data_IF_040538000417
#
_entry.id   IF_040538000417
#
_cell.length_a   1.000
_cell.length_b   1.000
_cell.length_c   1.000
_cell.angle_alpha   90.00
_cell.angle_beta   90.00
_cell.angle_gamma   90.00
#
_symmetry.space_group_name_H-M   'P 1'
#
loop_
_entity.id
_entity.type
_entity.pdbx_description
1 polymer ?
#
# COMPACT_ATOMS: atom_id res chain seq x y z
N UNK A 1 12.28 4.82 0.69
CA UNK A 1 10.76 5.40 0.31
C UNK A 1 10.33 3.72 0.80
N UNK A 2 8.95 3.48 1.88
CA UNK A 2 8.61 2.64 2.33
C UNK A 2 7.18 2.43 1.64
N UNK A 3 6.47 1.58 1.09
CA UNK A 3 5.30 1.63 0.21
C UNK A 3 3.97 1.46 1.02
N UNK A 4 3.29 2.22 -0.09
CA UNK A 4 1.99 2.67 0.62
C UNK A 4 0.74 1.79 1.81
N UNK A 5 1.39 0.37 1.66
CA UNK A 5 0.72 -0.35 3.12
C UNK A 5 1.86 -0.26 3.89
N UNK A 6 2.71 -0.10 4.13
CA UNK A 6 3.81 0.12 5.09
C UNK A 6 3.34 1.32 5.67
N UNK A 7 3.50 1.86 5.00
CA UNK A 7 3.33 3.79 5.52
C UNK A 7 1.55 3.56 6.35
N UNK A 8 0.43 2.85 5.81
CA UNK A 8 -0.49 3.26 6.52
C UNK A 8 -0.51 1.90 7.68
N UNK A 9 0.24 0.58 7.92
CA UNK A 9 0.26 0.48 8.84
C UNK A 9 1.43 1.34 9.65
N UNK A 10 2.18 2.23 9.48
CA UNK A 10 2.91 2.87 10.52
C UNK A 10 2.15 3.88 10.53
N UNK A 11 1.17 4.55 9.94
CA UNK A 11 0.32 5.28 10.48
C UNK A 11 -0.77 4.98 11.91
N UNK A 12 -1.05 3.00 11.72
CA UNK A 12 -1.92 3.27 12.38
C UNK A 12 -1.02 2.92 13.95
N UNK A 13 0.50 2.09 14.17
CA UNK A 13 1.36 1.91 14.71
C UNK A 13 1.38 3.83 15.85
N UNK A 14 1.93 4.49 14.63
CA UNK A 14 2.13 5.51 15.04
C UNK A 14 0.69 6.57 16.53
N UNK A 15 -0.35 6.13 15.39
CA UNK A 15 -1.62 6.37 16.54
C UNK A 15 -1.88 5.59 17.71
N UNK A 16 -1.78 4.71 18.12
CA UNK A 16 -1.36 3.47 19.26
C UNK A 16 -0.61 3.93 19.85
N UNK A 17 0.59 4.00 19.37
CA UNK A 17 1.82 4.91 20.37
C UNK A 17 1.15 6.33 20.90
N UNK A 18 1.10 7.20 20.34
CA UNK A 18 0.49 8.54 20.42
C UNK A 18 -0.67 8.35 21.82
N UNK A 19 -1.49 7.35 21.25
CA UNK A 19 -2.58 7.34 21.92
C UNK A 19 -2.51 6.78 23.32
N UNK A 20 -1.12 5.33 23.49
CA UNK A 20 -0.99 5.52 24.82
C UNK A 20 0.15 5.98 25.91
N UNK A 21 0.85 7.39 24.76
CA UNK A 21 1.14 8.31 25.96
C UNK A 21 -0.11 9.74 26.09
N UNK A 22 -0.46 9.83 25.29
CA UNK A 22 -1.88 10.84 25.67
C UNK A 22 -2.56 10.33 26.83
N UNK A 23 -3.09 9.05 27.12
CA UNK A 23 -3.76 8.58 28.21
C UNK A 23 -2.87 7.96 28.83
N UNK A 24 -1.48 8.57 29.63
CA UNK A 24 -1.33 7.79 30.14
C UNK A 24 -1.45 8.09 31.87
N UNK A 25 -0.82 7.76 33.08
CA UNK A 25 -0.92 8.06 34.12
C UNK A 25 0.17 8.23 35.05
N UNK A 26 0.25 8.35 36.26
CA UNK A 26 1.71 8.88 36.63
C UNK A 26 2.72 7.62 37.05
N UNK A 27 2.27 6.42 36.72
CA UNK A 27 2.93 5.21 37.08
C UNK A 27 3.55 5.18 35.40
N UNK A 28 2.92 5.55 34.23
CA UNK A 28 3.62 5.02 33.32
C UNK A 28 3.88 6.13 32.26
N UNK A 29 3.44 7.44 32.54
CA UNK A 29 4.05 9.06 31.57
C UNK A 29 5.24 8.74 31.56
N UNK A 30 6.02 8.54 32.24
CA UNK A 30 7.80 8.69 31.89
C UNK A 30 7.97 7.71 30.57
N UNK A 31 7.49 6.41 31.11
CA UNK A 31 7.92 5.17 29.82
C UNK A 31 7.54 5.16 28.63
N UNK A 32 6.48 5.59 28.62
CA UNK A 32 5.35 5.87 27.45
C UNK A 32 6.14 7.38 26.65
N UNK A 33 6.21 8.04 27.56
CA UNK A 33 7.58 9.02 26.59
C UNK A 33 9.01 8.83 25.86
N UNK A 34 9.61 8.00 26.66
CA UNK A 34 10.57 7.47 26.09
C UNK A 34 10.34 6.36 25.02
N UNK A 35 9.57 5.32 25.35
CA UNK A 35 8.82 4.53 23.97
C UNK A 35 8.47 5.43 22.88
N UNK A 36 7.61 6.67 23.28
CA UNK A 36 7.47 7.41 21.82
C UNK A 36 9.01 8.22 21.41
N UNK A 37 9.52 8.77 22.09
CA UNK A 37 10.81 9.41 21.69
C UNK A 37 11.81 8.20 20.70
N UNK A 38 11.85 6.97 21.31
CA UNK A 38 12.51 5.62 20.68
C UNK A 38 11.97 5.53 19.51
N UNK A 39 10.82 5.30 19.39
CA UNK A 39 10.08 4.71 18.05
C UNK A 39 9.86 5.82 16.92
N UNK A 40 10.10 7.17 17.53
CA UNK A 40 10.47 8.41 15.81
C UNK A 40 11.81 7.94 16.15
N UNK A 41 12.63 8.08 16.66
CA UNK A 41 14.12 7.78 16.12
C UNK A 41 14.60 6.64 15.62
N UNK A 42 13.97 5.39 16.12
CA UNK A 42 14.12 4.03 15.28
C UNK A 42 13.49 3.87 14.09
N UNK A 43 12.38 4.58 14.06
CA UNK A 43 11.82 4.32 12.64
C UNK A 43 11.99 5.23 11.33
N UNK A 44 12.70 4.78 10.13
CA UNK A 44 13.28 5.84 9.59
C UNK A 44 12.44 7.01 8.76
N UNK A 45 11.19 6.63 8.63
CA UNK A 45 10.38 7.46 8.09
C UNK A 45 9.64 8.36 8.97
N UNK A 46 9.53 8.61 10.43
CA UNK A 46 9.31 9.47 12.09
C UNK A 46 10.59 10.36 12.05
N UNK A 47 11.69 9.52 11.53
CA UNK A 47 13.36 10.49 12.08
C UNK A 47 13.31 11.64 10.71
N UNK A 48 13.09 10.65 9.98
CA UNK A 48 12.92 11.47 8.47
C UNK A 48 11.92 12.94 8.75
N UNK A 49 10.74 12.88 8.77
CA UNK A 49 9.57 13.82 9.26
C UNK A 49 10.17 14.56 10.37
N UNK A 50 10.20 14.47 11.24
CA UNK A 50 10.81 15.31 12.74
C UNK A 50 11.91 16.12 12.36
N UNK A 51 13.06 15.34 11.90
CA UNK A 51 14.43 16.15 11.68
C UNK A 51 14.82 16.85 10.33
N UNK A 52 13.68 17.02 9.54
CA UNK A 52 13.30 17.88 8.48
C UNK A 52 13.14 19.01 8.94
N UNK A 53 12.63 19.20 10.36
CA UNK A 53 12.05 20.40 10.78
C UNK A 53 13.58 20.75 11.83
N UNK A 54 13.43 19.90 12.96
CA UNK A 54 14.14 20.08 14.20
C UNK A 54 15.87 20.48 13.91
N UNK A 55 16.24 19.98 13.12
CA UNK A 55 17.76 19.98 12.36
C UNK A 55 17.76 21.42 11.46
N UNK A 56 16.90 21.47 10.92
CA UNK A 56 17.05 23.25 10.25
C UNK A 56 16.55 24.37 11.12
N UNK A 57 16.01 23.99 12.03
CA UNK A 57 15.31 25.51 12.61
C UNK A 57 15.97 25.90 13.88
N UNK A 58 16.39 26.88 14.24
CA UNK A 58 17.09 27.43 15.65
C UNK A 58 16.12 27.69 16.50
N UNK A 59 15.99 27.00 17.42
CA UNK A 59 14.91 28.03 18.34
C UNK A 59 15.52 26.54 19.65
N UNK A 60 15.96 27.23 20.80
CA UNK A 60 15.76 27.04 22.07
C UNK A 60 14.53 26.46 23.02
N UNK A 61 14.40 25.17 23.13
CA UNK A 61 13.09 24.56 23.67
C UNK A 61 12.59 25.26 25.13
N UNK A 62 13.79 25.98 25.77
CA UNK A 62 13.78 26.44 27.06
C UNK A 62 13.15 27.89 27.04
N UNK A 63 12.95 28.32 25.80
CA UNK A 63 12.48 29.93 25.15
C UNK A 63 10.14 29.40 25.09
N UNK A 64 9.82 27.81 24.87
CA UNK A 64 8.75 27.64 25.10
C UNK A 64 8.45 27.09 26.14
N UNK A 65 9.28 26.07 27.00
CA UNK A 65 8.82 25.58 28.24
C UNK A 65 9.84 25.88 29.18
N UNK A 66 9.04 26.94 29.85
CA UNK A 66 9.45 27.88 31.26
C UNK A 66 9.53 27.11 32.28
N UNK A 67 10.31 26.60 32.97
CA UNK A 67 10.30 25.57 33.87
C UNK A 67 11.74 26.08 35.29
N UNK A 68 11.81 27.24 35.53
CA UNK A 68 12.62 27.16 36.35
C UNK A 68 12.25 26.69 38.14
N UNK A 69 13.31 26.03 38.66
CA UNK A 69 13.21 25.78 40.32
C UNK A 69 12.36 26.12 41.11
N UNK A 70 10.97 25.47 41.51
CA UNK A 70 10.19 25.80 42.36
C UNK A 70 9.09 26.66 41.97
N UNK A 71 8.79 27.39 40.48
CA UNK A 71 7.91 28.31 39.80
C UNK A 71 6.82 27.26 38.93
N UNK A 72 5.68 27.67 38.43
CA UNK A 72 4.77 27.40 38.01
C UNK A 72 5.22 26.54 36.37
N UNK A 73 4.86 25.91 35.82
CA UNK A 73 5.05 25.74 34.39
C UNK A 73 4.83 26.29 33.43
N UNK A 74 5.21 26.95 32.35
CA UNK A 74 4.65 28.04 31.26
C UNK A 74 4.45 27.79 29.88
N UNK A 75 3.73 27.42 29.15
CA UNK A 75 4.14 26.91 27.73
C UNK A 75 3.83 28.38 26.92
N UNK A 76 5.39 28.73 26.09
CA UNK A 76 5.07 30.33 25.76
C UNK A 76 5.14 29.19 23.80
N UNK A 77 4.09 29.22 23.53
CA UNK A 77 3.95 28.52 22.01
C UNK A 77 4.59 29.75 21.45
N UNK A 78 5.51 29.54 20.20
CA UNK A 78 5.75 30.64 19.57
C UNK A 78 4.88 30.78 17.76
N UNK A 79 4.94 31.57 17.31
CA UNK A 79 4.30 32.09 16.26
C UNK A 79 4.44 30.86 14.50
N UNK A 80 5.66 30.37 14.65
CA UNK A 80 6.83 29.76 14.11
C UNK A 80 6.02 28.56 14.19
N UNK A 81 5.37 27.98 13.50
CA UNK A 81 4.86 26.50 13.77
C UNK A 81 6.19 25.54 14.10
N UNK A 82 7.28 25.72 13.05
CA UNK A 82 8.84 25.08 12.98
C UNK A 82 9.27 25.15 14.27
N UNK A 83 9.66 26.34 14.75
CA UNK A 83 9.82 26.64 15.94
C UNK A 83 9.26 25.61 17.27
N UNK A 84 8.01 26.06 17.40
CA UNK A 84 7.10 25.42 18.35
C UNK A 84 7.64 23.71 17.85
N UNK A 85 7.05 22.89 16.69
CA UNK A 85 7.51 21.46 16.39
C UNK A 85 9.07 21.03 16.99
N UNK A 86 9.98 22.37 16.80
CA UNK A 86 11.62 21.89 17.09
C UNK A 86 11.40 21.72 18.99
N UNK A 87 11.01 22.42 19.42
CA UNK A 87 10.85 22.77 20.65
C UNK A 87 10.05 21.61 21.80
N UNK A 88 8.92 21.50 21.11
CA UNK A 88 8.33 20.04 21.14
C UNK A 88 9.31 18.77 21.16
N UNK A 89 10.01 18.64 20.17
CA UNK A 89 10.82 17.31 20.27
C UNK A 89 12.37 17.55 21.07
N UNK A 90 12.80 18.53 21.05
CA UNK A 90 13.95 18.96 21.76
C UNK A 90 13.55 18.35 23.36
N UNK A 91 12.51 19.32 23.58
CA UNK A 91 11.82 19.28 24.98
C UNK A 91 11.92 17.62 25.62
N UNK A 92 10.89 16.50 24.54
CA UNK A 92 10.45 15.38 24.56
C UNK A 92 12.01 14.57 24.70
N UNK A 93 13.14 15.06 24.25
CA UNK A 93 14.08 14.28 24.03
C UNK A 93 14.53 14.49 25.51
N UNK A 94 14.54 15.80 25.91
CA UNK A 94 15.32 16.10 27.19
C UNK A 94 14.52 15.37 28.26
N UNK A 95 13.14 15.36 28.42
CA UNK A 95 13.23 14.62 29.46
C UNK A 95 13.40 13.01 29.32
N UNK A 96 13.36 12.57 28.11
CA UNK A 96 13.59 10.78 28.08
C UNK A 96 14.60 10.61 28.22
N UNK A 97 15.94 11.26 28.22
CA UNK A 97 17.22 10.96 28.07
C UNK A 97 17.86 11.36 30.02
N UNK A 98 16.72 12.09 30.48
CA UNK A 98 16.95 12.91 31.81
C UNK A 98 17.04 11.64 33.21
N UNK A 99 17.35 11.61 33.87
CA UNK A 99 17.35 11.25 35.06
C UNK A 99 16.66 11.92 35.91
N UNK A 100 16.89 13.19 36.02
CA UNK A 100 15.65 14.34 37.14
C UNK A 100 15.00 14.39 36.80
N UNK A 101 14.64 14.86 35.51
CA UNK A 101 13.54 15.00 34.74
C UNK A 101 12.07 14.41 34.46
N UNK A 102 11.16 14.80 34.59
CA UNK A 102 10.16 13.72 34.19
C UNK A 102 8.45 14.15 34.21
N UNK A 103 7.40 13.53 33.37
CA UNK A 103 6.46 14.08 32.73
C UNK A 103 5.74 14.33 34.12
N UNK A 104 5.71 13.33 35.20
CA UNK A 104 4.96 13.41 36.40
C UNK A 104 5.12 14.84 37.04
N UNK A 105 6.50 14.89 37.34
CA UNK A 105 7.16 16.13 37.90
C UNK A 105 6.65 17.06 37.62
N UNK A 106 6.94 17.42 35.98
CA UNK A 106 6.45 18.97 34.88
C UNK A 106 5.13 18.61 35.35
N UNK A 107 4.08 18.19 35.18
CA UNK A 107 2.98 18.20 35.12
C UNK A 107 2.19 18.54 36.15
N UNK A 108 2.74 17.97 37.45
CA UNK A 108 2.36 18.66 38.91
C UNK A 108 2.59 19.95 39.04
N UNK A 109 2.87 20.75 38.50
CA UNK A 109 3.56 21.73 38.10
C UNK A 109 3.03 22.72 37.09
N UNK A 110 2.12 21.70 36.19
CA UNK A 110 1.17 22.63 35.42
C UNK A 110 0.03 23.45 35.90
N UNK A 111 -0.12 24.72 35.29
CA UNK A 111 -1.81 25.40 35.96
C UNK A 111 -2.85 24.31 34.87
N UNK A 112 -3.41 23.67 35.50
CA UNK A 112 -4.52 22.78 35.46
C UNK A 112 -5.76 22.71 36.60
N UNK A 113 -6.67 22.85 35.82
CA UNK A 113 -8.42 23.36 36.61
C UNK A 113 -8.40 21.88 37.53
N UNK A 114 -8.32 20.64 36.64
CA UNK A 114 -8.30 19.40 37.46
C UNK A 114 -7.52 19.00 38.33
N UNK A 115 -7.94 18.56 39.71
CA UNK A 115 -7.31 18.03 40.91
C UNK A 115 -6.86 16.62 40.97
N UNK A 116 -7.33 15.59 39.67
CA UNK A 116 -6.93 14.22 39.79
C UNK A 116 -5.82 14.37 38.77
N UNK A 117 -4.39 14.04 39.30
CA UNK A 117 -3.33 13.34 38.94
C UNK A 117 -3.55 13.31 37.51
N UNK A 118 -4.42 11.83 37.61
CA UNK A 118 -4.27 11.29 35.77
C UNK A 118 -4.50 12.18 34.37
N UNK A 119 -5.87 13.18 35.11
CA UNK A 119 -5.86 14.18 34.19
C UNK A 119 -5.13 15.31 34.06
N UNK A 120 -4.73 15.52 35.06
CA UNK A 120 -3.41 17.16 34.90
C UNK A 120 -2.33 16.25 34.09
N UNK A 121 -1.80 15.18 34.49
CA UNK A 121 -0.84 14.90 33.05
C UNK A 121 -1.31 14.79 32.06
N UNK A 122 -2.56 13.89 31.52
CA UNK A 122 -3.13 13.96 30.02
C UNK A 122 -2.89 15.40 29.95
N UNK A 123 -3.86 16.09 30.11
CA UNK A 123 -3.93 17.81 30.10
C UNK A 123 -2.56 18.44 29.91
N UNK A 124 -1.32 18.31 30.38
CA UNK A 124 -0.14 18.48 30.06
C UNK A 124 0.68 18.08 29.10
N UNK A 125 -0.16 16.78 28.67
CA UNK A 125 0.70 16.38 27.73
C UNK A 125 -0.40 16.54 26.16
N UNK A 126 -1.19 16.87 26.30
CA UNK A 126 -2.56 17.26 25.05
C UNK A 126 -1.87 18.82 25.06
N UNK A 127 -1.32 19.92 25.98
CA UNK A 127 -0.16 20.93 25.32
C UNK A 127 0.84 20.99 25.34
N UNK A 128 1.41 20.30 25.90
CA UNK A 128 2.93 20.09 25.50
C UNK A 128 3.80 19.12 24.64
N UNK A 129 2.82 17.77 24.62
CA UNK A 129 3.61 17.03 23.05
C UNK A 129 2.48 16.74 22.03
N UNK A 130 0.89 16.71 22.61
CA UNK A 130 0.56 16.67 21.21
C UNK A 130 0.57 17.16 19.65
N UNK A 131 0.93 18.55 20.00
CA UNK A 131 0.95 19.41 18.48
C UNK A 131 2.01 18.55 18.01
N UNK A 132 3.01 18.09 18.11
CA UNK A 132 4.63 16.97 17.47
C UNK A 132 3.51 15.93 16.94
N UNK A 133 2.77 15.32 18.18
CA UNK A 133 1.81 14.18 17.40
C UNK A 133 0.77 14.49 15.98
N UNK A 134 0.16 15.40 16.06
CA UNK A 134 -0.47 16.15 15.19
C UNK A 134 0.42 16.42 13.91
N UNK A 135 1.45 16.92 13.85
CA UNK A 135 2.45 17.20 12.77
C UNK A 135 2.71 16.11 12.09
N UNK A 136 3.28 14.86 13.20
CA UNK A 136 3.49 13.90 12.45
C UNK A 136 2.65 13.18 11.55
N UNK A 137 1.01 13.07 12.28
CA UNK A 137 0.16 12.24 11.93
C UNK A 137 -0.59 12.59 10.26
N UNK A 138 -0.10 14.45 10.48
CA UNK A 138 -0.61 14.87 9.15
C UNK A 138 0.52 14.83 8.21
N UNK A 139 1.79 14.79 8.40
CA UNK A 139 2.76 14.04 7.74
C UNK A 139 2.96 13.42 7.12
N UNK A 140 2.52 11.48 7.56
CA UNK A 140 2.35 10.70 6.88
C UNK A 140 0.90 10.52 5.98
N UNK A 141 0.14 11.10 6.37
CA UNK A 141 -0.95 11.55 6.05
C UNK A 141 -1.29 12.20 4.92
N UNK A 142 -0.63 12.92 4.87
CA UNK A 142 0.12 13.81 3.19
C UNK A 142 0.73 12.66 2.66
N UNK A 143 1.83 12.32 2.55
CA UNK A 143 2.03 11.32 1.99
C UNK A 143 1.28 10.28 1.39
N UNK A 144 0.56 9.52 2.48
CA UNK A 144 -0.30 8.63 2.02
C UNK A 144 -1.47 8.86 1.15
N UNK A 145 -1.67 10.34 1.32
CA UNK A 145 -2.59 11.19 -0.41
C UNK A 145 -1.83 11.02 -1.05
N UNK A 146 -0.88 11.81 -1.34
CA UNK A 146 0.25 11.29 -2.49
C UNK A 146 0.55 9.97 -3.42
N UNK A 147 0.60 9.42 -2.23
CA UNK A 147 0.97 7.75 -3.18
C UNK A 147 -0.59 7.27 -3.88
N UNK A 148 -1.07 7.69 -2.58
CA UNK A 148 -2.86 6.97 -3.92
C UNK A 148 -3.48 7.81 -5.11
N UNK A 149 -2.79 9.30 -4.87
CA UNK A 149 -2.76 9.87 -6.42
C UNK A 149 -1.87 9.47 -7.08
N UNK A 150 -0.97 9.01 -6.93
CA UNK A 150 0.27 8.75 -7.42
C UNK A 150 -0.30 7.17 -8.42
N UNK A 151 -0.96 6.16 -7.55
CA UNK A 151 -1.36 5.07 -7.77
C UNK A 151 -2.55 5.02 -7.93
N UNK A 152 -3.93 5.29 -8.51
CA UNK A 152 -5.15 5.39 -8.58
C UNK A 152 -5.74 4.21 -8.41
N UNK A 153 -5.43 3.12 -7.69
CA UNK A 153 -5.97 1.96 -7.45
C UNK A 153 -7.37 1.63 -8.81
N UNK A 154 -6.67 0.88 -9.78
CA UNK A 154 -7.35 0.95 -11.36
C UNK A 154 -8.80 0.86 -10.80
N UNK A 155 -9.54 1.29 -11.40
CA UNK A 155 -10.97 0.97 -11.26
C UNK A 155 -11.27 0.81 -12.55
N UNK A 156 -11.63 -0.87 -12.29
CA UNK A 156 -11.99 -1.71 -13.28
C UNK A 156 -13.78 -1.59 -13.20
N UNK A 157 -14.43 -0.42 -14.27
CA UNK A 157 -15.70 -0.42 -14.50
C UNK A 157 -16.12 -1.76 -15.76
N UNK A 158 -17.12 -2.59 -15.50
CA UNK A 158 -17.76 -3.28 -16.27
C UNK A 158 -18.16 -2.54 -16.89
N UNK A 159 -18.67 -1.88 -18.24
CA UNK A 159 -19.51 -1.34 -18.90
C UNK A 159 -20.38 -2.43 -19.77
N UNK A 160 -21.44 -2.58 -20.28
CA UNK A 160 -22.05 -3.75 -20.76
C UNK A 160 -22.20 -3.03 -22.12
N UNK A 161 -23.49 -3.49 -23.04
CA UNK A 161 -23.27 -3.38 -24.13
C UNK A 161 -23.33 -1.40 -24.15
N UNK A 162 -22.88 -0.81 -24.87
CA UNK A 162 -23.01 0.44 -25.43
C UNK A 162 -23.02 0.55 -26.80
N UNK A 163 -23.90 1.11 -27.01
CA UNK A 163 -24.59 1.55 -28.62
C UNK A 163 -24.08 2.87 -28.64
N UNK A 164 -23.02 3.82 -28.00
CA UNK A 164 -22.92 5.30 -28.40
C UNK A 164 -21.34 5.28 -27.68
N UNK A 165 -20.82 7.06 -27.55
CA UNK A 165 -19.51 7.23 -27.34
C UNK A 165 -19.26 7.25 -25.54
N UNK A 166 -18.27 6.25 -25.61
CA UNK A 166 -18.17 6.82 -23.99
C UNK A 166 -16.98 8.29 -24.00
N UNK A 167 -17.15 8.76 -23.06
CA UNK A 167 -16.81 10.12 -22.53
C UNK A 167 -16.02 10.01 -21.23
N UNK A 168 -14.64 10.31 -20.67
CA UNK A 168 -14.55 10.39 -19.39
C UNK A 168 -14.25 11.89 -19.45
N UNK A 169 -14.68 12.35 -18.01
CA UNK A 169 -14.72 13.56 -17.51
C UNK A 169 -13.53 14.20 -16.46
N UNK A 170 -12.66 12.52 -16.44
CA UNK A 170 -11.57 12.91 -15.17
C UNK A 170 -10.18 12.39 -16.16
N UNK A 171 -9.06 13.00 -15.58
CA UNK A 171 -7.56 12.51 -15.97
C UNK A 171 -7.78 11.13 -16.27
N UNK A 172 -7.34 10.36 -16.78
CA UNK A 172 -7.00 8.66 -16.30
C UNK A 172 -6.75 8.25 -17.96
N UNK A 173 -6.07 7.07 -18.24
CA UNK A 173 -6.44 6.54 -19.62
C UNK A 173 -7.27 5.01 -19.06
N UNK A 174 -7.80 5.54 -20.44
CA UNK A 174 -9.14 4.44 -20.54
C UNK A 174 -8.49 2.91 -21.29
N UNK A 175 -8.51 2.13 -20.85
CA UNK A 175 -8.20 0.99 -21.28
C UNK A 175 -9.62 0.63 -21.36
N UNK A 176 -10.22 0.30 -23.17
CA UNK A 176 -11.35 -0.26 -23.58
C UNK A 176 -10.74 -1.46 -24.45
N UNK A 177 -11.32 -2.36 -22.97
CA UNK A 177 -11.44 -3.63 -23.56
C UNK A 177 -12.51 -4.46 -23.93
N UNK A 178 -12.49 -4.12 -25.81
CA UNK A 178 -14.13 -4.05 -26.55
C UNK A 178 -13.81 -5.58 -26.52
N UNK A 179 -14.71 -6.50 -25.62
CA UNK A 179 -15.10 -7.68 -26.17
C UNK A 179 -15.94 -7.83 -27.71
N UNK A 180 -15.02 -7.49 -28.54
CA UNK A 180 -15.85 -7.55 -30.01
C UNK A 180 -16.30 -9.21 -29.80
N UNK A 181 -17.00 -9.52 -30.69
CA UNK A 181 -17.53 -11.00 -30.32
C UNK A 181 -16.68 -11.72 -31.45
N UNK A 182 -15.94 -12.73 -30.47
CA UNK A 182 -14.95 -13.53 -31.16
C UNK A 182 -15.49 -14.73 -31.81
N UNK A 183 -15.23 -14.79 -33.01
CA UNK A 183 -16.30 -15.89 -33.23
C UNK A 183 -15.66 -17.43 -33.12
N UNK A 184 -16.16 -18.20 -33.29
CA UNK A 184 -15.24 -19.77 -32.71
C UNK A 184 -14.38 -19.63 -33.81
N UNK A 185 -14.69 -19.65 -35.41
CA UNK A 185 -13.43 -19.70 -36.26
C UNK A 185 -11.86 -18.46 -35.40
N UNK A 186 -12.22 -17.76 -35.41
CA UNK A 186 -11.14 -17.16 -34.75
C UNK A 186 -10.60 -17.76 -33.50
N UNK A 187 -10.97 -18.55 -32.40
CA UNK A 187 -10.59 -19.21 -31.34
C UNK A 187 -10.15 -20.51 -32.03
N UNK A 188 -10.52 -21.39 -32.94
CA UNK A 188 -10.16 -22.45 -33.86
C UNK A 188 -8.53 -22.16 -34.22
N UNK A 189 -8.88 -20.97 -35.20
CA UNK A 189 -7.46 -20.52 -35.86
C UNK A 189 -6.26 -20.29 -34.95
N UNK A 190 -6.37 -19.61 -33.76
CA UNK A 190 -5.74 -19.42 -32.51
C UNK A 190 -5.21 -20.29 -32.48
N UNK A 191 -6.16 -22.11 -31.91
CA UNK A 191 -5.41 -23.13 -31.55
C UNK A 191 -4.85 -23.96 -32.69
N UNK A 192 -5.04 -23.84 -33.77
CA UNK A 192 -4.00 -24.51 -34.99
C UNK A 192 -2.70 -23.52 -34.95
N UNK A 193 -2.71 -22.14 -34.67
CA UNK A 193 -1.14 -21.70 -34.89
C UNK A 193 -0.88 -22.13 -33.67
N UNK A 194 -1.07 -22.46 -32.61
CA UNK A 194 -0.48 -22.70 -31.38
C UNK A 194 0.04 -23.99 -31.46
N UNK A 195 -0.29 -25.05 -32.06
CA UNK A 195 -0.53 -26.68 -32.39
C UNK A 195 0.71 -27.09 -32.94
N UNK A 196 0.91 -26.26 -34.09
CA UNK A 196 2.06 -26.31 -34.86
C UNK A 196 2.95 -25.51 -34.76
N UNK A 197 3.35 -24.83 -33.76
CA UNK A 197 4.44 -24.97 -33.25
C UNK A 197 4.88 -24.86 -31.68
N UNK A 198 4.14 -26.29 -31.56
CA UNK A 198 4.80 -27.13 -29.96
C UNK A 198 5.92 -28.10 -30.24
N UNK A 199 5.84 -28.61 -32.01
CA UNK A 199 7.19 -29.42 -31.83
C UNK A 199 8.41 -28.04 -31.80
N UNK A 200 8.07 -26.90 -31.92
CA UNK A 200 9.63 -26.31 -31.86
C UNK A 200 9.87 -26.06 -30.63
N UNK A 201 9.22 -26.27 -29.57
CA UNK A 201 9.42 -25.26 -28.21
C UNK A 201 10.08 -26.37 -27.65
N UNK A 202 11.86 -25.76 -27.12
CA UNK A 202 12.88 -26.68 -26.83
C UNK A 202 12.84 -26.30 -24.71
N UNK A 203 13.51 -27.04 -23.97
CA UNK A 203 14.04 -27.22 -22.97
C UNK A 203 12.59 -27.26 -22.26
N UNK A 204 11.59 -28.02 -22.70
CA UNK A 204 10.56 -28.39 -21.99
C UNK A 204 10.10 -29.77 -22.32
N UNK A 205 9.55 -30.59 -21.54
CA UNK A 205 9.03 -32.24 -21.73
C UNK A 205 8.85 -32.59 -22.34
N UNK A 206 8.86 -33.47 -23.29
CA UNK A 206 8.02 -33.71 -24.48
C UNK A 206 6.79 -34.30 -23.84
N UNK A 207 6.45 -35.06 -22.39
CA UNK A 207 5.44 -35.56 -21.53
C UNK A 207 4.35 -33.94 -21.84
N UNK A 208 5.03 -32.92 -20.69
CA UNK A 208 4.05 -31.79 -20.89
C UNK A 208 3.56 -31.21 -22.25
N UNK A 209 4.96 -31.21 -23.67
CA UNK A 209 4.53 -30.65 -24.76
C UNK A 209 3.02 -31.84 -25.10
N UNK A 210 3.17 -32.83 -25.29
CA UNK A 210 2.24 -33.51 -25.10
C UNK A 210 0.75 -33.68 -24.66
N UNK A 211 1.30 -33.05 -23.30
CA UNK A 211 -0.05 -32.51 -22.70
C UNK A 211 -0.90 -31.75 -22.83
N UNK A 212 -0.34 -30.39 -22.96
CA UNK A 212 -0.92 -29.13 -23.42
C UNK A 212 -1.51 -29.74 -25.17
N UNK A 213 -0.75 -30.22 -25.97
CA UNK A 213 -1.60 -30.89 -27.15
C UNK A 213 -2.92 -31.10 -26.90
N UNK A 214 -2.73 -32.33 -26.09
CA UNK A 214 -4.16 -33.09 -26.03
C UNK A 214 -5.36 -31.96 -25.70
N UNK A 215 -4.62 -31.18 -24.14
CA UNK A 215 -5.85 -30.12 -23.88
C UNK A 215 -6.10 -28.92 -24.91
N UNK A 216 -4.99 -28.90 -26.18
CA UNK A 216 -5.75 -27.57 -27.26
C UNK A 216 -6.51 -28.54 -27.88
N UNK A 217 -6.40 -30.02 -28.59
CA UNK A 217 -7.02 -30.25 -29.08
C UNK A 217 -8.35 -30.90 -28.20
N UNK A 218 -8.16 -30.96 -26.95
CA UNK A 218 -9.75 -30.98 -26.62
C UNK A 218 -10.91 -29.90 -26.69
N UNK A 219 -10.10 -28.51 -26.55
CA UNK A 219 -10.77 -27.19 -26.48
C UNK A 219 -11.06 -27.49 -28.28
N UNK A 220 -10.42 -28.16 -29.35
CA UNK A 220 -11.11 -27.71 -30.52
C UNK A 220 -12.14 -28.89 -31.09
N UNK A 221 -12.26 -29.94 -30.48
CA UNK A 221 -12.96 -30.52 -30.53
C UNK A 221 -14.54 -30.01 -30.29
N UNK A 222 -14.39 -29.09 -29.06
CA UNK A 222 -15.38 -28.60 -28.25
C UNK A 222 -16.30 -27.58 -29.20
N UNK A 223 -14.99 -26.92 -29.49
CA UNK A 223 -15.40 -25.67 -30.27
C UNK A 223 -16.29 -25.98 -31.04
N UNK A 224 -15.79 -26.99 -32.27
CA UNK A 224 -16.27 -27.43 -33.42
C UNK A 224 -17.66 -28.18 -32.82
N UNK A 225 -17.82 -28.73 -31.66
CA UNK A 225 -19.46 -29.50 -31.38
C UNK A 225 -20.45 -29.03 -31.85
N UNK A 226 -21.48 -29.63 -32.31
CA UNK A 226 -23.12 -29.36 -32.18
C UNK A 226 -23.49 -29.29 -30.50
N UNK A 227 -23.02 -29.57 -29.75
CA UNK A 227 -22.73 -29.34 -27.93
C UNK A 227 -22.10 -29.73 -27.17
N UNK A 228 -21.46 -28.47 -27.35
CA UNK A 228 -19.87 -28.18 -26.49
C UNK A 228 -20.52 -28.53 -24.92
N UNK A 229 -19.38 -28.96 -24.20
CA UNK A 229 -19.75 -29.22 -23.33
C UNK A 229 -18.61 -28.19 -22.61
N UNK A 230 -19.41 -27.33 -21.42
CA UNK A 230 -19.03 -26.26 -20.94
C UNK A 230 -17.47 -27.12 -19.69
N UNK A 231 -18.07 -27.78 -18.78
CA UNK A 231 -16.81 -28.66 -18.19
C UNK A 231 -15.65 -29.41 -18.63
N UNK A 232 -15.82 -29.46 -19.43
CA UNK A 232 -14.67 -30.59 -20.52
C UNK A 232 -13.73 -29.22 -21.19
N UNK A 233 -14.50 -27.94 -21.68
CA UNK A 233 -13.78 -27.02 -22.23
C UNK A 233 -12.78 -26.23 -20.57
N UNK A 234 -13.42 -26.21 -19.54
CA UNK A 234 -12.73 -25.92 -18.72
C UNK A 234 -11.91 -26.80 -18.19
N UNK A 235 -11.95 -27.90 -18.47
CA UNK A 235 -11.07 -28.97 -17.60
C UNK A 235 -9.91 -28.40 -18.58
N UNK A 236 -9.85 -28.70 -19.89
CA UNK A 236 -8.57 -28.50 -21.13
C UNK A 236 -8.59 -27.14 -21.10
N UNK A 237 -8.89 -26.30 -20.58
CA UNK A 237 -8.38 -24.75 -20.23
C UNK A 237 -7.64 -24.27 -19.59
N UNK A 238 -7.86 -25.34 -18.24
CA UNK A 238 -7.16 -25.06 -17.15
C UNK A 238 -5.50 -25.91 -17.43
N UNK A 239 -5.63 -26.96 -18.46
CA UNK A 239 -4.20 -27.68 -18.33
C UNK A 239 -3.35 -26.49 -19.59
N UNK A 240 -4.06 -25.83 -20.69
CA UNK A 240 -3.32 -25.02 -21.28
C UNK A 240 -2.58 -23.75 -20.46
N UNK A 241 -3.65 -23.27 -19.18
CA UNK A 241 -3.37 -22.17 -18.38
C UNK A 241 -2.23 -22.46 -17.77
N UNK A 242 -2.42 -23.82 -17.08
CA UNK A 242 -1.16 -23.95 -16.48
C UNK A 242 0.42 -24.49 -17.07
N UNK A 243 0.23 -25.12 -17.94
CA UNK A 243 1.25 -25.07 -18.80
C UNK A 243 2.15 -23.76 -19.53
N UNK A 244 1.11 -23.00 -19.62
CA UNK A 244 1.53 -21.66 -19.71
C UNK A 244 2.03 -20.58 -18.87
N UNK A 245 1.58 -20.81 -17.87
CA UNK A 245 2.34 -20.51 -16.01
C UNK A 245 3.58 -21.19 -15.86
N UNK A 246 3.95 -21.95 -15.87
CA UNK A 246 4.91 -22.97 -15.93
C UNK A 246 5.75 -22.70 -16.74
N UNK A 247 5.87 -22.62 -17.95
CA UNK A 247 6.46 -22.66 -18.98
C UNK A 247 6.81 -21.32 -19.87
N UNK A 248 5.85 -20.37 -19.92
CA UNK A 248 5.89 -19.14 -20.79
C UNK A 248 6.71 -18.42 -21.00
N UNK A 249 8.19 -18.21 -20.09
CA UNK A 249 9.01 -17.53 -20.56
C UNK A 249 10.20 -18.67 -21.35
N UNK A 250 10.02 -19.70 -21.45
CA UNK A 250 10.31 -20.84 -22.21
C UNK A 250 9.90 -20.65 -23.51
N UNK A 251 8.98 -20.25 -23.73
CA UNK A 251 7.36 -20.77 -25.18
C UNK A 251 7.76 -19.56 -25.58
N UNK A 252 7.72 -17.91 -24.86
CA UNK A 252 8.37 -16.51 -25.54
C UNK A 252 9.37 -16.58 -25.88
N UNK A 253 10.85 -17.52 -25.42
CA UNK A 253 11.92 -17.13 -25.67
C UNK A 253 11.83 -17.82 -27.37
N UNK A 254 11.74 -19.04 -27.33
CA UNK A 254 11.96 -20.05 -28.64
C UNK A 254 10.94 -19.60 -29.50
N UNK A 255 9.78 -19.36 -29.57
CA UNK A 255 8.85 -18.92 -30.70
C UNK A 255 9.14 -17.51 -31.10
N UNK A 256 9.77 -16.57 -30.37
CA UNK A 256 10.08 -15.16 -30.95
C UNK A 256 11.37 -15.84 -32.16
N UNK A 257 11.67 -16.58 -32.44
CA UNK A 257 12.08 -16.58 -33.46
C UNK A 257 11.29 -17.40 -34.59
N UNK A 258 10.11 -17.35 -34.31
CA UNK A 258 9.22 -17.67 -35.71
C UNK A 258 7.33 -17.70 -35.15
N UNK A 259 6.68 -16.69 -35.74
CA UNK A 259 5.32 -17.00 -35.82
C UNK A 259 4.37 -16.87 -34.64
N UNK A 260 4.85 -17.29 -33.49
CA UNK A 260 3.82 -17.27 -32.14
C UNK A 260 4.59 -16.87 -31.56
N UNK A 261 3.77 -15.72 -30.33
CA UNK A 261 4.40 -14.92 -29.61
C UNK A 261 3.18 -15.35 -28.16
N UNK A 262 3.85 -14.95 -26.97
CA UNK A 262 3.16 -15.18 -25.78
C UNK A 262 1.66 -13.90 -25.94
N UNK A 263 1.34 -13.50 -26.60
CA UNK A 263 0.59 -12.42 -27.02
C UNK A 263 -0.54 -13.67 -27.62
N UNK A 264 -0.10 -14.38 -28.30
CA UNK A 264 -0.98 -15.48 -28.90
C UNK A 264 -1.48 -16.74 -27.91
N UNK A 265 -0.50 -17.21 -26.99
CA UNK A 265 -1.60 -17.97 -25.93
C UNK A 265 -1.90 -16.78 -24.64
N UNK A 266 -1.99 -15.68 -24.65
CA UNK A 266 -2.87 -14.85 -23.93
C UNK A 266 -4.39 -14.76 -24.80
N UNK A 267 -4.03 -14.52 -26.06
CA UNK A 267 -5.44 -14.20 -26.94
C UNK A 267 -6.11 -15.55 -26.62
N UNK A 268 -5.16 -17.15 -26.95
CA UNK A 268 -6.36 -18.25 -26.91
C UNK A 268 -6.62 -18.10 -25.46
N UNK A 269 -6.17 -18.17 -24.17
CA UNK A 269 -6.70 -18.11 -23.16
C UNK A 269 -7.84 -17.66 -22.56
N UNK A 270 -7.82 -15.87 -23.20
CA UNK A 270 -8.61 -14.92 -23.02
C UNK A 270 -10.03 -15.48 -24.06
N UNK A 271 -9.58 -15.74 -25.33
CA UNK A 271 -11.13 -15.75 -26.47
C UNK A 271 -11.50 -17.28 -25.70
N UNK A 272 -11.01 -18.41 -25.22
CA UNK A 272 -11.83 -19.14 -24.64
C UNK A 272 -12.29 -19.60 -23.80
N UNK A 273 -11.85 -18.70 -22.66
CA UNK A 273 -12.64 -18.01 -21.15
C UNK A 273 -14.26 -17.47 -21.96
N UNK A 274 -14.12 -16.34 -22.98
CA UNK A 274 -15.35 -15.48 -23.67
C UNK A 274 -16.17 -16.65 -24.27
N UNK A 275 -15.60 -17.53 -24.90
CA UNK A 275 -16.51 -18.57 -25.95
C UNK A 275 -17.24 -19.83 -24.59
N UNK A 276 -16.72 -20.15 -23.73
CA UNK A 276 -16.83 -21.15 -22.36
C UNK A 276 -18.32 -20.09 -21.64
N UNK A 277 -17.66 -19.21 -21.47
CA UNK A 277 -19.02 -17.58 -20.49
C UNK A 277 -19.82 -17.87 -21.48
N UNK A 278 -19.99 -17.62 -22.64
CA UNK A 278 -20.88 -17.61 -23.83
C UNK A 278 -21.97 -19.52 -23.85
N UNK A 279 -21.66 -20.41 -23.61
CA UNK A 279 -22.50 -21.71 -23.39
C UNK A 279 -22.76 -21.62 -22.29
#
# INVERSE_FOLDING_TARGET
MNGLKDLKFLSLDFRRKSSQLLNSDEHNADVNLCRFVDFIESTPTLRGIVHDVADRTEYDFRECFLFEDGSWIEIQIPVDEKEHIKAIYDYATYIANSETESIVYHSRRYPCRSSKTEEVIQNYLNDSIKPLIDFINDSISKEIILMQEENPGVMTQNIGTVNGNVVQQQSGNIAINTNTGVSGEDLNGLIEKIISSLSEIKDVDTEEVDSVKDDLESLQEQIQSPTPKKNRMQKALNGVQKFFSDFGMKVAVTVAAKVVTSQDWTALIQQAQLFIGNL
#
